data_IF_974458807488
#
_entry.id   IF_974458807488
#
_cell.length_a   1.000
_cell.length_b   1.000
_cell.length_c   1.000
_cell.angle_alpha   90.00
_cell.angle_beta   90.00
_cell.angle_gamma   90.00
#
_symmetry.space_group_name_H-M   'P 1'
#
loop_
_entity.id
_entity.type
_entity.pdbx_description
1 polymer ?
#
# COMPACT_ATOMS: atom_id res chain seq x y z
N UNK A 1 22.08 -35.25 50.80
CA UNK A 1 20.77 -35.76 50.29
C UNK A 1 19.82 -34.39 49.94
N UNK A 2 20.12 -33.80 50.87
CA UNK A 2 18.91 -32.09 51.07
C UNK A 2 19.53 -31.31 49.78
N UNK A 3 21.42 -31.33 49.40
CA UNK A 3 21.48 -30.40 48.33
C UNK A 3 21.00 -31.02 46.94
N UNK A 4 20.98 -32.79 46.92
CA UNK A 4 20.76 -33.33 45.12
C UNK A 4 19.05 -32.77 45.21
N UNK A 5 18.51 -32.65 45.92
CA UNK A 5 16.81 -32.43 45.89
C UNK A 5 16.60 -30.50 45.20
N UNK A 6 17.69 -29.86 46.04
CA UNK A 6 17.67 -28.36 45.62
C UNK A 6 18.40 -28.63 44.20
N UNK A 7 19.44 -29.41 43.73
CA UNK A 7 19.91 -28.90 42.44
C UNK A 7 19.09 -29.07 41.26
N UNK A 8 18.29 -30.38 41.20
CA UNK A 8 17.51 -30.99 41.05
C UNK A 8 16.00 -29.72 40.50
N UNK A 9 15.66 -29.35 41.79
CA UNK A 9 14.59 -28.55 41.65
C UNK A 9 15.02 -27.22 40.55
N UNK A 10 16.48 -26.62 40.95
CA UNK A 10 16.89 -25.73 40.18
C UNK A 10 17.10 -25.90 38.90
N UNK A 11 17.13 -27.37 38.32
CA UNK A 11 17.29 -27.62 37.25
C UNK A 11 15.87 -27.51 36.26
N UNK A 12 15.35 -28.12 36.81
CA UNK A 12 13.73 -28.53 36.48
C UNK A 12 13.09 -26.89 36.07
N UNK A 13 13.08 -25.75 37.00
CA UNK A 13 12.96 -24.42 36.71
C UNK A 13 13.25 -24.02 35.65
N UNK A 14 14.63 -24.10 35.78
CA UNK A 14 15.54 -23.29 34.37
C UNK A 14 14.90 -24.05 32.66
N UNK A 15 14.72 -25.85 32.63
CA UNK A 15 14.32 -26.05 31.90
C UNK A 15 12.70 -25.61 31.61
N UNK A 16 11.55 -25.15 32.55
CA UNK A 16 10.14 -25.18 32.40
C UNK A 16 10.53 -23.42 31.54
N UNK A 17 11.53 -22.94 32.20
CA UNK A 17 11.59 -21.03 32.13
C UNK A 17 11.85 -21.33 30.46
N UNK A 18 13.12 -22.14 29.96
CA UNK A 18 13.46 -22.63 28.59
C UNK A 18 12.41 -22.94 27.83
N UNK A 19 11.41 -24.11 28.23
CA UNK A 19 10.03 -24.57 27.55
C UNK A 19 9.19 -23.13 27.27
N UNK A 20 8.72 -22.17 28.13
CA UNK A 20 8.08 -20.95 27.91
C UNK A 20 8.64 -20.50 27.00
N UNK A 21 9.84 -19.92 27.28
CA UNK A 21 10.50 -19.03 26.10
C UNK A 21 10.17 -19.79 24.56
N UNK A 22 10.90 -21.03 24.58
CA UNK A 22 10.30 -21.75 23.22
C UNK A 22 8.87 -21.01 22.66
N UNK A 23 7.90 -21.54 23.57
CA UNK A 23 6.78 -21.29 23.09
C UNK A 23 5.96 -20.51 22.74
N UNK A 24 7.04 -18.82 23.29
CA UNK A 24 6.42 -17.95 23.06
C UNK A 24 7.19 -17.49 21.50
N UNK A 25 8.32 -17.77 21.44
CA UNK A 25 9.60 -17.59 20.19
C UNK A 25 8.12 -18.15 18.59
N UNK A 26 7.70 -19.97 19.27
CA UNK A 26 6.98 -20.04 18.36
C UNK A 26 5.63 -20.00 17.79
N UNK A 27 5.13 -19.19 18.83
CA UNK A 27 3.73 -18.43 18.29
C UNK A 27 3.77 -17.39 18.05
N UNK A 28 5.29 -16.23 18.16
CA UNK A 28 5.62 -15.00 17.53
C UNK A 28 5.79 -15.67 15.99
N UNK A 29 7.10 -16.83 15.75
CA UNK A 29 7.02 -17.61 14.49
C UNK A 29 5.48 -17.82 13.55
N UNK A 30 4.51 -18.40 13.96
CA UNK A 30 3.71 -18.79 13.48
C UNK A 30 2.49 -18.01 12.92
N UNK A 31 2.26 -16.62 13.91
CA UNK A 31 1.88 -15.01 13.94
C UNK A 31 2.50 -14.92 12.67
N UNK A 32 3.62 -14.20 12.57
CA UNK A 32 4.37 -13.89 11.76
C UNK A 32 4.02 -14.63 9.88
N UNK A 33 4.10 -15.98 10.37
CA UNK A 33 3.87 -16.38 9.28
C UNK A 33 2.88 -16.61 8.81
N UNK A 34 1.33 -16.49 8.95
CA UNK A 34 -0.55 -16.65 8.90
C UNK A 34 -0.36 -15.16 8.28
N UNK A 35 0.29 -14.08 9.51
CA UNK A 35 0.52 -12.76 8.36
C UNK A 35 0.79 -12.61 7.18
N UNK A 36 2.29 -13.60 6.70
CA UNK A 36 2.92 -13.40 4.97
C UNK A 36 2.15 -13.98 4.39
N UNK A 37 1.27 -15.37 4.38
CA UNK A 37 0.58 -15.94 3.45
C UNK A 37 -0.59 -15.02 3.49
N UNK A 38 -1.32 -14.37 4.28
CA UNK A 38 -2.68 -13.49 3.63
C UNK A 38 -2.26 -12.39 2.71
N UNK A 39 -0.95 -12.00 3.03
CA UNK A 39 -0.31 -11.04 2.27
C UNK A 39 -0.04 -11.61 0.57
N UNK A 40 0.39 -12.85 0.74
CA UNK A 40 0.88 -13.56 -0.33
C UNK A 40 -0.96 -13.91 -1.13
N UNK A 41 -1.90 -13.99 -0.61
CA UNK A 41 -2.64 -15.02 -0.92
C UNK A 41 -3.74 -13.60 -1.70
N UNK A 42 -3.60 -12.20 -0.77
CA UNK A 42 -4.01 -11.22 -1.46
C UNK A 42 -3.38 -10.87 -2.69
N UNK A 43 -2.12 -11.25 -2.59
CA UNK A 43 -1.00 -10.24 -4.37
C UNK A 43 -1.48 -11.11 -4.92
N UNK A 44 -1.40 -12.21 -4.45
CA UNK A 44 -2.28 -13.53 -6.01
C UNK A 44 -3.79 -12.96 -6.46
N UNK A 45 -4.14 -12.63 -5.89
CA UNK A 45 -6.11 -12.48 -5.89
C UNK A 45 -6.12 -10.93 -6.29
N UNK A 46 -5.41 -9.73 -5.86
CA UNK A 46 -5.91 -8.87 -6.18
C UNK A 46 -4.55 -8.66 -7.15
N UNK A 47 -5.21 -8.44 -8.36
CA UNK A 47 -3.59 -8.19 -9.80
C UNK A 47 -2.82 -6.61 -8.65
N UNK A 48 -2.35 -6.47 -8.82
CA UNK A 48 -1.57 -5.31 -8.13
C UNK A 48 -0.85 -4.39 -9.16
N UNK A 49 -1.26 -4.44 -10.92
CA UNK A 49 -0.84 -3.68 -11.51
C UNK A 49 -2.59 -3.35 -12.57
N UNK A 50 -1.82 -2.43 -13.28
CA UNK A 50 -3.04 -1.60 -14.04
C UNK A 50 -2.34 -1.49 -15.24
N UNK A 51 -3.34 -2.34 -16.43
CA UNK A 51 -2.98 -2.88 -17.76
C UNK A 51 -3.87 -1.45 -18.54
N UNK A 52 -3.29 -1.13 -19.23
CA UNK A 52 -3.57 0.12 -20.63
C UNK A 52 -5.16 -0.47 -20.82
N UNK A 53 -5.75 0.93 -20.81
CA UNK A 53 -7.10 0.77 -20.81
C UNK A 53 -8.22 0.80 -19.58
N UNK A 54 -7.82 0.24 -18.47
CA UNK A 54 -7.94 -0.20 -17.02
C UNK A 54 -8.56 1.56 -16.64
N UNK A 55 -9.35 1.64 -15.49
CA UNK A 55 -10.06 2.55 -14.79
C UNK A 55 -10.33 2.52 -13.97
N UNK A 56 -9.43 3.13 -12.85
CA UNK A 56 -9.47 3.26 -11.24
C UNK A 56 -10.19 4.53 -10.99
N UNK A 57 -11.38 4.45 -10.04
CA UNK A 57 -12.04 5.50 -9.26
C UNK A 57 -11.51 5.57 -8.09
N UNK A 58 -10.75 7.57 -7.78
CA UNK A 58 -9.71 7.83 -6.76
C UNK A 58 -10.40 9.19 -6.56
N UNK A 59 -10.05 10.01 -5.75
CA UNK A 59 -10.59 11.31 -5.69
C UNK A 59 -8.90 11.75 -5.52
N UNK A 60 -9.22 13.38 -6.09
CA UNK A 60 -7.84 13.91 -5.90
C UNK A 60 -7.95 14.53 -3.79
N UNK A 61 -6.61 14.54 -3.84
CA UNK A 61 -6.64 14.91 -2.30
C UNK A 61 -6.18 15.42 -2.28
N UNK A 62 -4.92 16.37 -3.09
CA UNK A 62 -4.12 17.68 -3.08
C UNK A 62 -4.38 18.11 -4.23
N UNK A 63 -4.24 19.89 -4.20
CA UNK A 63 -4.10 20.23 -5.79
C UNK A 63 -3.15 21.49 -5.98
N UNK A 64 -2.15 20.89 -6.30
CA UNK A 64 -1.37 22.86 -6.77
C UNK A 64 -1.65 22.75 -8.43
N UNK A 65 -2.19 23.80 -8.57
CA UNK A 65 -2.45 24.59 -9.95
C UNK A 65 -1.38 25.19 -10.28
N UNK A 66 -0.85 25.99 -9.52
CA UNK A 66 0.32 26.95 -9.81
C UNK A 66 1.79 26.03 -10.49
N UNK A 67 1.74 24.86 -9.21
CA UNK A 67 3.31 24.02 -9.87
C UNK A 67 3.00 22.84 -10.67
N UNK A 68 1.52 22.85 -11.09
CA UNK A 68 1.28 21.56 -12.15
C UNK A 68 0.65 20.61 -11.70
N UNK A 69 1.09 20.22 -10.08
CA UNK A 69 0.84 18.77 -9.64
C UNK A 69 -0.34 18.36 -8.70
N UNK A 70 -0.65 17.06 -8.80
CA UNK A 70 -1.72 16.73 -7.68
C UNK A 70 -1.15 15.75 -6.67
N UNK A 71 -1.95 15.20 -5.79
CA UNK A 71 -1.71 14.11 -5.18
C UNK A 71 -2.69 13.39 -5.18
N UNK A 72 -2.86 11.75 -5.30
CA UNK A 72 -4.02 11.12 -5.00
C UNK A 72 -3.94 9.78 -4.24
N UNK A 73 -4.83 9.60 -3.51
CA UNK A 73 -4.44 8.81 -2.16
C UNK A 73 -4.62 6.75 -2.87
N UNK A 74 -4.13 6.86 -4.00
CA UNK A 74 -3.29 5.92 -4.53
C UNK A 74 -1.94 5.55 -4.95
N UNK A 75 -1.27 4.22 -4.63
CA UNK A 75 -0.14 4.26 -4.82
C UNK A 75 0.15 2.95 -5.69
N UNK A 76 1.45 2.34 -5.30
CA UNK A 76 2.39 1.13 -5.87
C UNK A 76 0.93 -0.25 -5.36
N UNK A 77 0.17 -0.09 -4.69
CA UNK A 77 -0.49 -1.34 -3.64
C UNK A 77 -1.62 -1.01 -4.44
N UNK A 78 -2.16 -0.19 -5.00
CA UNK A 78 -3.17 -0.28 -6.08
C UNK A 78 -2.75 0.06 -7.58
N UNK A 79 -1.16 -0.24 -8.00
CA UNK A 79 -0.65 -0.85 -9.43
C UNK A 79 -0.03 0.35 -10.00
N UNK A 80 -0.52 1.55 -9.05
CA UNK A 80 0.35 2.79 -10.02
C UNK A 80 2.07 2.82 -10.14
N UNK A 81 2.49 3.03 -11.32
CA UNK A 81 4.06 2.92 -11.20
C UNK A 81 4.34 4.40 -11.44
N UNK A 82 5.73 4.93 -11.44
CA UNK A 82 6.27 6.14 -11.67
C UNK A 82 6.71 6.29 -13.00
N UNK A 83 6.19 6.98 -13.90
CA UNK A 83 6.37 7.42 -15.80
C UNK A 83 4.73 6.87 -16.28
N UNK A 84 3.76 6.23 -15.40
CA UNK A 84 2.97 6.25 -16.11
C UNK A 84 2.10 7.18 -16.25
N UNK A 85 1.16 7.16 -17.10
CA UNK A 85 0.34 8.35 -17.93
C UNK A 85 -1.02 7.83 -18.07
N UNK A 86 -1.78 8.66 -17.17
CA UNK A 86 -3.10 8.50 -17.04
C UNK A 86 -4.23 9.71 -17.89
N UNK A 87 -5.15 9.30 -18.08
CA UNK A 87 -6.53 10.32 -18.64
C UNK A 87 -7.51 10.39 -17.55
N UNK A 88 -7.56 11.67 -16.99
CA UNK A 88 -8.41 12.10 -16.01
C UNK A 88 -9.42 12.43 -16.60
N UNK A 89 -10.59 11.52 -16.46
CA UNK A 89 -12.17 12.28 -15.93
C UNK A 89 -12.93 11.97 -14.87
N UNK A 90 -13.68 13.27 -15.01
CA UNK A 90 -14.54 13.61 -14.32
C UNK A 90 -16.09 13.61 -14.27
N UNK A 91 -17.13 13.52 -14.04
CA UNK A 91 -18.13 13.44 -14.13
C UNK A 91 -19.07 13.50 -15.90
N UNK A 92 -18.48 12.09 -16.43
CA UNK A 92 -18.19 11.64 -17.98
C UNK A 92 -17.48 12.66 -18.71
N UNK A 93 -16.60 13.88 -18.62
CA UNK A 93 -15.98 14.59 -19.36
C UNK A 93 -14.37 14.54 -19.16
N UNK A 94 -13.28 14.60 -19.94
CA UNK A 94 -12.58 14.35 -19.68
C UNK A 94 -11.57 15.99 -19.09
N UNK A 95 -11.12 15.75 -18.28
CA UNK A 95 -10.29 17.22 -17.34
C UNK A 95 -9.19 17.01 -17.89
N UNK A 96 -8.09 16.70 -17.57
CA UNK A 96 -6.78 16.56 -17.94
C UNK A 96 -5.94 14.92 -18.08
N UNK A 97 -4.85 15.19 -18.69
CA UNK A 97 -3.76 14.28 -18.59
C UNK A 97 -2.89 14.43 -17.48
N UNK A 98 -2.31 13.22 -16.53
CA UNK A 98 -1.24 13.20 -15.57
C UNK A 98 -0.58 12.35 -16.35
N UNK A 99 1.23 12.81 -15.42
CA UNK A 99 1.62 11.52 -15.51
C UNK A 99 2.38 11.58 -14.11
N UNK A 100 2.20 9.97 -13.69
CA UNK A 100 2.62 9.82 -12.17
C UNK A 100 4.14 10.28 -12.19
N UNK A 101 4.62 11.01 -11.27
CA UNK A 101 6.18 11.11 -10.62
C UNK A 101 7.04 10.68 -9.91
N UNK A 102 5.76 10.23 -8.90
CA UNK A 102 6.44 9.48 -7.79
C UNK A 102 5.36 8.46 -7.27
N UNK A 103 5.33 7.09 -7.46
CA UNK A 103 4.45 6.41 -6.57
C UNK A 103 5.09 6.29 -5.42
N UNK A 104 4.48 6.32 -4.06
CA UNK A 104 4.27 5.90 -2.70
C UNK A 104 3.69 4.68 -2.85
N UNK A 105 3.94 3.97 -1.60
CA UNK A 105 2.64 2.46 -1.32
C UNK A 105 1.41 3.04 -1.17
N UNK A 106 0.97 3.95 -1.14
CA UNK A 106 -0.56 4.75 -0.53
C UNK A 106 -0.74 5.98 -1.13
N UNK A 107 0.11 6.32 -1.53
CA UNK A 107 -0.11 7.53 -2.33
C UNK A 107 0.65 7.79 -3.76
N UNK A 108 0.62 8.91 -4.85
CA UNK A 108 1.25 8.92 -5.60
C UNK A 108 1.06 10.95 -5.84
N UNK A 109 2.23 10.99 -6.13
CA UNK A 109 2.36 12.40 -6.79
C UNK A 109 2.28 12.43 -8.43
N UNK A 110 1.44 12.91 -9.05
CA UNK A 110 1.23 13.02 -10.28
C UNK A 110 1.46 15.09 -10.97
N UNK A 111 2.06 15.00 -12.36
CA UNK A 111 2.31 15.89 -12.73
C UNK A 111 1.02 16.02 -13.79
N UNK A 112 0.33 17.55 -13.49
CA UNK A 112 -1.29 17.57 -14.88
C UNK A 112 -0.35 17.89 -16.19
N UNK A 113 -0.32 17.12 -17.14
CA UNK A 113 0.10 17.73 -18.37
C UNK A 113 -1.26 18.67 -19.11
N UNK A 114 -1.49 19.60 -19.06
CA UNK A 114 -2.16 21.04 -19.33
C UNK A 114 -2.53 21.18 -20.72
N UNK A 115 -1.89 20.59 -21.72
CA UNK A 115 -2.20 20.15 -23.40
C UNK A 115 -3.47 19.88 -24.27
N UNK A 116 -4.00 18.60 -22.93
CA UNK A 116 -4.90 18.34 -23.38
C UNK A 116 -6.07 18.24 -21.77
N UNK A 117 -7.50 19.06 -22.20
CA UNK A 117 -8.32 19.19 -21.45
C UNK A 117 -8.50 20.92 -20.87
N UNK A 118 -9.77 20.72 -19.59
CA UNK A 118 -9.62 22.07 -18.90
C UNK A 118 -9.07 21.85 -17.39
N UNK A 119 -8.39 22.24 -17.19
CA UNK A 119 -7.64 22.05 -15.85
C UNK A 119 -7.81 22.94 -15.15
N UNK A 120 -8.54 23.95 -15.53
CA UNK A 120 -9.54 24.88 -14.04
C UNK A 120 -10.89 24.37 -13.37
N UNK A 121 -11.11 22.69 -14.38
CA UNK A 121 -12.38 22.19 -13.55
C UNK A 121 -11.77 21.24 -12.53
N UNK A 122 -10.49 21.04 -12.43
CA UNK A 122 -10.02 20.28 -11.24
C UNK A 122 -10.05 20.68 -10.06
N UNK A 123 -10.61 19.95 -8.68
CA UNK A 123 -10.58 20.75 -6.95
C UNK A 123 -10.30 19.85 -6.52
N UNK A 124 -9.74 19.98 -5.26
CA UNK A 124 -9.25 19.12 -4.55
C UNK A 124 -10.65 18.46 -3.78
N UNK A 125 -10.34 16.96 -3.31
CA UNK A 125 -11.67 16.25 -2.66
C UNK A 125 -12.47 15.92 -4.15
N UNK A 126 -12.03 16.33 -5.35
CA UNK A 126 -12.99 15.80 -6.33
C UNK A 126 -13.02 14.39 -6.77
N UNK A 127 -13.58 13.47 -7.02
CA UNK A 127 -14.11 12.11 -7.47
C UNK A 127 -13.49 11.69 -8.96
N UNK A 128 -12.18 11.28 -9.07
CA UNK A 128 -11.99 11.50 -10.45
C UNK A 128 -11.84 10.05 -11.22
N UNK A 129 -11.91 9.53 -12.45
CA UNK A 129 -11.83 8.33 -12.67
C UNK A 129 -10.38 8.39 -13.69
N UNK A 130 -9.50 7.67 -13.08
CA UNK A 130 -7.80 7.88 -14.44
C UNK A 130 -8.13 6.46 -14.67
N UNK A 131 -7.53 7.01 -15.83
CA UNK A 131 -7.78 5.73 -17.01
C UNK A 131 -6.18 5.22 -17.71
N UNK A 132 -5.46 4.51 -17.46
CA UNK A 132 -4.43 4.34 -18.13
C UNK A 132 -4.04 3.78 -19.91
N UNK A 133 -3.31 4.88 -20.29
CA UNK A 133 -2.81 5.47 -21.43
C UNK A 133 -2.18 4.54 -22.47
#
# INVERSE_FOLDING_TARGET
MRDLIKDEHSRGEGIQDQLSDYADETRTLDHHYKSILVALERDLTERPWIERGETLTTRIQNLNLDAGVLMLPIGRNDGLEDEMRFLVTGNGRHLCRILVKEAGLSHSIAMIIPMFGRVGRLKENQNIEITNL
#
